data_IF_902278276510
#
_entry.id   IF_902278276510
#
_cell.length_a   1.000
_cell.length_b   1.000
_cell.length_c   1.000
_cell.angle_alpha   90.00
_cell.angle_beta   90.00
_cell.angle_gamma   90.00
#
_symmetry.space_group_name_H-M   'P 1'
#
loop_
_entity.id
_entity.type
_entity.pdbx_description
1 polymer ?
#
# COMPACT_ATOMS: atom_id res chain seq x y z
N UNK A 1 -2.82 4.39 -31.21
CA UNK A 1 -2.92 5.28 -30.28
C UNK A 1 -2.21 5.15 -29.55
N UNK A 2 -1.18 6.50 -29.01
CA UNK A 2 -0.47 6.38 -28.29
C UNK A 2 -0.97 6.70 -26.99
N UNK A 3 -0.30 5.94 -25.69
CA UNK A 3 -1.80 6.21 -24.55
C UNK A 3 -0.87 7.60 -23.86
N UNK A 4 -2.01 8.46 -23.51
CA UNK A 4 -1.34 9.45 -22.33
C UNK A 4 -1.11 9.40 -21.45
N UNK A 5 0.26 9.41 -20.55
CA UNK A 5 0.44 9.60 -19.41
C UNK A 5 -0.94 9.75 -18.30
N UNK A 6 -2.00 10.28 -18.46
CA UNK A 6 -3.33 10.81 -17.65
C UNK A 6 -3.68 9.57 -17.82
N UNK A 7 -4.05 9.17 -19.20
CA UNK A 7 -4.52 7.42 -19.37
C UNK A 7 -3.81 6.32 -18.24
N UNK A 8 -2.39 6.08 -18.33
CA UNK A 8 -1.71 5.43 -17.50
C UNK A 8 -1.97 5.40 -15.90
N UNK A 9 -1.56 6.87 -15.94
CA UNK A 9 -2.13 6.90 -14.35
C UNK A 9 -3.62 6.40 -13.57
N UNK A 10 -4.42 6.63 -14.38
CA UNK A 10 -6.01 6.32 -14.19
C UNK A 10 -6.09 4.73 -14.16
N UNK A 11 -5.39 3.88 -14.82
CA UNK A 11 -5.24 2.59 -15.35
C UNK A 11 -4.50 2.35 -13.90
N UNK A 12 -3.72 2.61 -13.20
CA UNK A 12 -3.24 2.11 -12.27
C UNK A 12 -3.38 2.55 -11.05
N UNK A 13 -4.54 3.76 -10.86
CA UNK A 13 -4.96 4.43 -10.02
C UNK A 13 -6.84 2.99 -9.73
N UNK A 14 -7.19 2.79 -11.15
CA UNK A 14 -8.07 1.88 -11.32
C UNK A 14 -7.87 0.28 -11.12
N UNK A 15 -6.39 -0.18 -11.34
CA UNK A 15 -6.07 -1.45 -10.80
C UNK A 15 -4.15 -1.27 -9.96
N UNK A 16 -4.41 -1.19 -8.73
CA UNK A 16 -2.91 -0.68 -8.43
C UNK A 16 -2.23 -2.15 -7.67
N UNK A 17 -1.15 -2.09 -7.86
CA UNK A 17 -0.52 -3.10 -7.93
C UNK A 17 0.02 -3.61 -6.02
N UNK A 18 -1.02 -3.60 -5.23
CA UNK A 18 -1.32 -4.11 -4.40
C UNK A 18 -1.30 -5.38 -3.98
N UNK A 19 0.73 -5.79 -3.22
CA UNK A 19 0.23 -7.24 -3.23
C UNK A 19 -0.21 -8.30 -2.16
N UNK A 20 -0.42 -9.39 -2.42
CA UNK A 20 -1.08 -10.07 -1.22
C UNK A 20 -0.65 -10.49 0.44
N UNK A 21 1.07 -9.73 -0.05
CA UNK A 21 1.41 -10.05 1.48
C UNK A 21 2.77 -9.19 1.22
N UNK A 22 2.98 -8.73 2.90
CA UNK A 22 4.08 -7.86 2.60
C UNK A 22 4.92 -8.57 4.59
N UNK A 23 6.47 -8.81 4.42
CA UNK A 23 6.73 -9.53 5.32
C UNK A 23 7.81 -8.25 6.16
N UNK A 24 7.25 -7.89 6.98
CA UNK A 24 7.79 -6.56 8.24
C UNK A 24 9.15 -7.87 9.05
N UNK A 25 9.87 -8.13 9.26
CA UNK A 25 10.88 -9.31 10.12
C UNK A 25 10.10 -10.50 10.08
N UNK A 26 9.86 -10.79 11.14
CA UNK A 26 8.88 -11.82 12.04
C UNK A 26 7.28 -11.78 11.80
N UNK A 27 6.67 -10.54 11.35
CA UNK A 27 5.51 -10.06 11.25
C UNK A 27 5.23 -10.57 9.93
N UNK A 28 4.25 -11.00 9.18
CA UNK A 28 3.72 -10.98 8.16
C UNK A 28 2.15 -10.08 8.00
N UNK A 29 2.02 -9.38 6.87
CA UNK A 29 0.92 -8.53 6.71
C UNK A 29 -0.04 -9.79 5.33
N UNK A 30 -1.08 -10.18 5.59
CA UNK A 30 -1.95 -10.28 4.88
C UNK A 30 -3.01 -9.51 4.27
N UNK A 31 -2.98 -9.16 2.98
CA UNK A 31 -4.32 -8.73 2.34
C UNK A 31 -4.92 -9.19 1.85
N UNK A 32 -6.29 -8.60 1.93
CA UNK A 32 -7.06 -9.17 1.57
C UNK A 32 -8.13 -8.80 0.17
N UNK A 33 -8.51 -7.69 0.31
CA UNK A 33 -8.93 -6.54 -0.59
C UNK A 33 -8.60 -5.38 -0.40
N UNK A 34 -9.01 -4.79 -1.27
CA UNK A 34 -8.90 -3.16 -0.93
C UNK A 34 -10.19 -1.93 -2.16
N UNK A 35 -10.42 -0.99 -1.80
CA UNK A 35 -11.45 -0.62 -2.56
C UNK A 35 -11.10 0.97 -2.40
N UNK A 36 -11.47 1.84 -3.27
CA UNK A 36 -11.62 3.40 -3.36
C UNK A 36 -12.52 3.27 -2.44
N UNK A 37 -12.22 4.17 -1.71
CA UNK A 37 -13.26 5.33 -0.51
C UNK A 37 -13.12 6.81 -0.62
N UNK A 38 -11.77 7.16 -1.31
CA UNK A 38 -12.31 9.15 -1.43
C UNK A 38 -11.36 8.81 -2.78
N UNK A 39 -12.17 9.40 -4.10
CA UNK A 39 -11.70 9.67 -5.32
C UNK A 39 -12.09 11.67 -5.66
N UNK A 40 -11.38 12.37 -5.56
CA UNK A 40 -11.01 13.83 -5.87
C UNK A 40 -10.46 14.70 -6.52
N UNK A 41 -10.31 14.75 -7.68
CA UNK A 41 -9.18 15.43 -8.72
C UNK A 41 -8.31 14.29 -8.98
N UNK A 42 -7.30 14.58 -8.68
CA UNK A 42 -6.02 14.53 -8.41
C UNK A 42 -5.26 13.33 -6.83
N UNK A 43 -6.29 13.34 -6.65
CA UNK A 43 -6.38 12.65 -4.80
C UNK A 43 -7.25 11.15 -5.19
N UNK A 44 -6.89 10.19 -4.44
CA UNK A 44 -7.11 8.85 -4.60
C UNK A 44 -6.82 7.91 -3.42
N UNK A 45 -7.55 7.54 -2.51
CA UNK A 45 -7.36 6.98 -1.29
C UNK A 45 -8.15 5.59 -1.24
N UNK A 46 -7.22 4.76 -1.15
CA UNK A 46 -7.83 3.30 -0.83
C UNK A 46 -7.61 2.94 0.55
N UNK A 47 -9.01 1.67 0.47
CA UNK A 47 -8.83 1.33 2.00
C UNK A 47 -8.61 0.11 1.80
N UNK A 48 -7.63 -0.87 2.61
CA UNK A 48 -7.19 -1.50 2.61
C UNK A 48 -7.30 -3.07 3.49
N UNK A 49 -8.30 -3.67 3.27
CA UNK A 49 -8.14 -5.19 4.63
C UNK A 49 -6.77 -5.76 4.79
N UNK A 50 -6.07 -6.09 6.08
CA UNK A 50 -5.19 -7.10 6.33
C UNK A 50 -5.50 -7.26 7.59
N UNK A 51 -4.88 -8.21 8.03
CA UNK A 51 -4.16 -9.07 9.13
C UNK A 51 -3.07 -9.15 9.48
N UNK A 52 -2.42 -9.16 10.54
CA UNK A 52 -1.28 -9.44 11.02
C UNK A 52 -0.87 -10.92 11.41
N UNK A 53 0.27 -11.45 10.82
CA UNK A 53 0.47 -12.99 11.28
C UNK A 53 1.97 -12.57 11.98
N UNK A 54 2.26 -13.34 13.35
CA UNK A 54 3.38 -13.05 13.54
C UNK A 54 4.00 -14.30 13.89
N UNK A 55 4.82 -14.72 13.43
CA UNK A 55 5.95 -15.97 13.43
C UNK A 55 6.65 -15.92 14.51
N UNK A 56 6.49 -15.04 15.17
CA UNK A 56 7.45 -14.83 16.50
C UNK A 56 6.93 -16.44 17.63
N UNK A 57 5.62 -16.71 17.20
CA UNK A 57 4.97 -17.61 18.40
C UNK A 57 4.76 -19.14 17.52
N UNK A 58 4.52 -20.12 18.37
CA UNK A 58 4.16 -21.42 17.08
C UNK A 58 2.96 -21.84 18.22
N UNK A 59 1.77 -21.87 17.64
CA UNK A 59 1.13 -21.41 16.34
C UNK A 59 1.65 -19.93 16.32
N UNK A 60 1.83 -19.60 14.60
CA UNK A 60 1.64 -17.84 14.63
C UNK A 60 0.28 -17.43 15.03
N UNK A 61 0.73 -16.09 15.45
CA UNK A 61 -0.72 -15.62 16.17
C UNK A 61 -1.37 -14.55 15.43
N UNK A 62 -2.17 -14.37 15.29
CA UNK A 62 -3.26 -13.92 13.86
C UNK A 62 -3.88 -12.71 14.59
N UNK A 63 -3.67 -11.48 14.03
CA UNK A 63 -4.51 -10.62 14.19
C UNK A 63 -6.15 -10.52 13.90
N UNK A 64 -7.16 -10.07 14.35
CA UNK A 64 -8.34 -9.69 13.60
C UNK A 64 -8.33 -8.55 12.10
N UNK A 65 -8.93 -9.17 11.49
CA UNK A 65 -8.92 -7.91 10.22
C UNK A 65 -8.92 -6.69 10.62
N UNK A 66 -8.25 -5.83 10.06
CA UNK A 66 -8.04 -4.10 10.32
C UNK A 66 -7.61 -3.89 8.77
N UNK A 67 -8.31 -2.39 8.79
CA UNK A 67 -7.87 -1.30 7.77
C UNK A 67 -6.97 -0.16 7.65
N UNK A 68 -6.40 -0.51 6.70
CA UNK A 68 -5.28 0.62 6.65
C UNK A 68 -6.16 1.95 5.57
N UNK A 69 -5.47 3.41 5.11
CA UNK A 69 -5.68 3.94 4.23
C UNK A 69 -4.80 4.58 3.67
N UNK A 70 -3.94 4.22 2.15
CA UNK A 70 -3.18 4.67 1.71
C UNK A 70 -3.25 5.60 0.13
N UNK A 71 -3.07 6.13 0.40
CA UNK A 71 -2.94 7.40 -1.12
C UNK A 71 -2.13 6.65 -2.13
N UNK A 72 -2.88 7.19 -3.36
CA UNK A 72 -2.29 7.21 -4.58
C UNK A 72 -1.42 8.37 -4.25
N UNK A 73 -0.08 7.90 -5.15
CA UNK A 73 1.05 8.73 -5.16
C UNK A 73 0.83 9.94 -6.26
N UNK A 74 0.94 11.18 -6.41
CA UNK A 74 0.69 12.09 -6.80
C UNK A 74 2.02 12.31 -7.90
N UNK A 75 1.68 12.99 -8.81
CA UNK A 75 2.80 13.20 -9.64
C UNK A 75 2.46 14.43 -10.74
N UNK A 76 3.26 14.87 -10.56
CA UNK A 76 3.16 16.57 -11.38
C UNK A 76 3.43 16.56 -13.06
N UNK A 77 2.69 17.71 -13.83
CA UNK A 77 3.10 17.14 -15.26
C UNK A 77 4.48 17.28 -15.50
N UNK A 78 5.20 18.36 -14.84
CA UNK A 78 6.70 18.36 -15.16
C UNK A 78 7.22 17.08 -14.88
N UNK A 79 6.91 16.21 -13.88
CA UNK A 79 7.83 15.12 -13.45
C UNK A 79 7.31 13.90 -14.62
N UNK A 80 5.86 14.16 -15.52
CA UNK A 80 5.66 12.84 -16.39
C UNK A 80 6.17 13.57 -18.18
N UNK A 81 7.08 14.65 -17.62
CA UNK A 81 7.49 15.13 -19.17
C UNK A 81 9.08 14.67 -19.59
N UNK A 82 9.05 14.28 -20.86
CA UNK A 82 9.78 12.88 -21.29
C UNK A 82 10.14 12.01 -21.10
N UNK A 83 8.67 11.06 -20.07
CA UNK A 83 8.87 9.76 -19.50
C UNK A 83 8.21 9.03 -20.58
N UNK A 84 8.68 8.10 -21.07
CA UNK A 84 8.02 7.04 -21.21
C UNK A 84 6.64 6.09 -20.82
N UNK A 85 5.94 5.31 -21.36
CA UNK A 85 4.84 5.09 -20.65
C UNK A 85 5.48 4.15 -19.26
N UNK A 86 6.88 3.22 -19.69
CA UNK A 86 7.55 2.42 -19.16
C UNK A 86 7.78 3.26 -17.87
N UNK A 87 8.58 4.18 -17.53
CA UNK A 87 9.13 5.24 -16.48
C UNK A 87 8.11 5.40 -16.11
N UNK A 88 6.79 5.94 -16.54
CA UNK A 88 5.68 6.70 -15.52
C UNK A 88 5.04 5.56 -14.64
N UNK A 89 4.98 4.10 -15.48
CA UNK A 89 4.04 2.84 -14.41
C UNK A 89 5.17 2.88 -13.33
N UNK A 90 6.42 2.94 -13.55
CA UNK A 90 7.49 2.29 -12.53
C UNK A 90 7.49 3.86 -11.45
N UNK A 91 7.69 4.58 -11.90
CA UNK A 91 7.83 5.49 -11.31
C UNK A 91 6.23 5.52 -10.04
N UNK A 92 5.27 5.37 -10.44
CA UNK A 92 4.15 5.47 -9.59
C UNK A 92 4.26 4.29 -8.95
N UNK A 93 4.65 3.19 -9.71
CA UNK A 93 4.42 1.66 -8.61
C UNK A 93 5.20 1.82 -7.19
N UNK A 94 6.53 2.46 -7.56
CA UNK A 94 7.56 2.49 -6.71
C UNK A 94 6.79 3.57 -5.58
N UNK A 95 6.67 4.75 -5.82
CA UNK A 95 5.86 5.66 -5.12
C UNK A 95 4.68 5.01 -4.43
N UNK A 96 3.68 4.26 -4.60
CA UNK A 96 2.35 3.77 -4.06
C UNK A 96 2.94 2.53 -3.67
N UNK A 97 4.23 1.63 -3.20
CA UNK A 97 4.55 1.02 -2.84
C UNK A 97 5.71 1.55 -1.37
N UNK A 98 6.31 2.76 -1.74
CA UNK A 98 6.58 3.46 -0.96
C UNK A 98 5.47 4.03 0.46
N UNK A 99 4.47 4.52 -0.11
CA UNK A 99 3.12 4.84 0.98
C UNK A 99 2.77 3.12 1.12
N UNK A 100 2.58 2.10 0.93
CA UNK A 100 1.93 1.34 1.29
C UNK A 100 2.78 0.82 2.22
N UNK A 101 4.23 0.91 2.21
CA UNK A 101 5.24 0.23 2.91
C UNK A 101 5.13 0.93 4.42
N UNK A 102 5.06 2.45 4.17
CA UNK A 102 4.89 3.89 5.57
C UNK A 102 3.78 2.96 6.37
N UNK A 103 2.48 3.02 5.79
CA UNK A 103 1.34 2.59 6.39
C UNK A 103 1.23 1.33 7.15
N UNK A 104 1.78 0.42 6.41
CA UNK A 104 2.11 -0.87 7.03
C UNK A 104 3.23 -0.95 8.28
N UNK A 105 4.03 -0.39 7.80
CA UNK A 105 5.11 -0.26 9.11
C UNK A 105 4.60 -0.05 10.21
N UNK A 106 3.75 1.69 10.42
CA UNK A 106 3.42 1.90 11.16
C UNK A 106 2.20 1.19 11.74
N UNK A 107 1.75 0.20 11.26
CA UNK A 107 0.79 -0.60 11.54
C UNK A 107 0.95 -1.91 12.74
N UNK A 108 2.74 -1.94 11.93
CA UNK A 108 3.46 -3.19 12.62
C UNK A 108 4.40 -2.69 14.13
N UNK A 109 4.58 -1.37 13.79
CA UNK A 109 4.97 -0.57 14.93
C UNK A 109 3.96 -0.92 16.29
N UNK A 110 2.18 -0.37 15.82
CA UNK A 110 1.45 -0.44 16.94
C UNK A 110 1.10 -1.83 17.56
N UNK A 111 1.32 -2.75 16.69
CA UNK A 111 1.05 -4.12 17.13
C UNK A 111 2.10 -4.50 17.63
N UNK A 112 3.60 -4.22 17.13
CA UNK A 112 4.45 -4.77 18.37
C UNK A 112 4.73 -3.61 19.25
N UNK A 113 4.19 -2.59 19.67
CA UNK A 113 4.13 -1.83 21.52
C UNK A 113 3.00 -2.39 21.90
N UNK A 114 2.05 -2.71 21.57
CA UNK A 114 0.81 -3.33 22.30
C UNK A 114 1.32 -4.62 22.77
N UNK A 115 1.95 -5.48 21.88
CA UNK A 115 2.23 -7.30 21.91
C UNK A 115 3.82 -6.50 23.69
N UNK A 116 4.34 -5.67 23.22
CA UNK A 116 5.20 -5.27 24.10
C UNK A 116 4.98 -4.97 25.99
N UNK A 117 3.80 -4.56 25.49
CA UNK A 117 2.68 -3.55 27.17
C UNK A 117 1.89 -5.07 27.75
N UNK A 118 1.30 -5.58 26.82
CA UNK A 118 0.86 -7.00 27.29
C UNK A 118 1.86 -8.22 27.83
N UNK A 119 2.84 -8.40 27.55
CA UNK A 119 3.54 -9.36 28.34
C UNK A 119 4.65 -8.46 29.38
N UNK A 120 4.55 -7.76 29.76
CA UNK A 120 5.15 -6.93 30.92
C UNK A 120 4.00 -7.27 31.97
#
# INVERSE_FOLDING_TARGET
>A
MAVSPREIINNLVSNPPIPQTLKFGKITVKIHNYEITVQMFDYTVYRIAYHLEDEETSPPRRTMVSWIFVSAPRISDEELEGKTAAQIEDLWKRRFMENLNQEFRAAVNIYLANRALTRG
#
